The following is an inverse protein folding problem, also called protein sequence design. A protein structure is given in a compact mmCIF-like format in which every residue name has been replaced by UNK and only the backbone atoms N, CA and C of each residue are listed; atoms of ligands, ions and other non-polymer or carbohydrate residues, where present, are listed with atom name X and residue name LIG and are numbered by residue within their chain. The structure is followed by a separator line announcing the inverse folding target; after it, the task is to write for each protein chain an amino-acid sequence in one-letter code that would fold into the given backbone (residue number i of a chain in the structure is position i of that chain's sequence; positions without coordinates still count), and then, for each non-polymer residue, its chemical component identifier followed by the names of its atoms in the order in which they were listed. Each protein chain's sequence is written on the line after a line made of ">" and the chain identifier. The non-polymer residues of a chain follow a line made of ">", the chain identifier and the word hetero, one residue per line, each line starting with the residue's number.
data_IF_863898325673
#
_entry.id   IF_863898325673
#
_cell.length_a   1.000
_cell.length_b   1.000
_cell.length_c   1.000
_cell.angle_alpha   90.00
_cell.angle_beta   90.00
_cell.angle_gamma   90.00
#
_symmetry.space_group_name_H-M   'P 1'
#
loop_
_entity.id
_entity.type
_entity.pdbx_description
1 polymer ?
#
# COMPACT_ATOMS: atom_id res chain seq x y z
N UNK A 1 -24.07 1.37 19.69
CA UNK A 1 -23.07 0.59 19.76
C UNK A 1 -21.96 0.78 18.75
N UNK A 2 -20.52 1.06 18.88
CA UNK A 2 -19.26 1.19 17.82
C UNK A 2 -19.28 0.34 16.91
N UNK A 3 -19.70 0.38 16.28
CA UNK A 3 -19.67 -0.43 14.67
C UNK A 3 -18.62 -0.96 14.67
N UNK A 4 -17.89 -2.27 14.37
CA UNK A 4 -16.70 -2.35 13.89
C UNK A 4 -15.87 -1.54 13.23
N UNK A 5 -14.82 -1.98 12.79
CA UNK A 5 -14.58 -0.83 11.98
C UNK A 5 -13.70 -1.84 10.59
N UNK A 6 -13.16 -1.87 9.63
CA UNK A 6 -12.93 -2.72 8.55
C UNK A 6 -11.00 -2.06 8.85
N UNK A 7 -10.52 -3.27 9.40
CA UNK A 7 -8.86 -2.77 9.46
C UNK A 7 -8.31 -3.40 8.46
N UNK A 8 -7.34 -2.65 7.31
CA UNK A 8 -6.91 -3.08 6.16
C UNK A 8 -5.34 -2.62 6.75
N UNK A 9 -4.43 -3.60 6.73
CA UNK A 9 -2.60 -3.65 7.00
C UNK A 9 -2.48 -3.72 5.46
N UNK A 10 -1.30 -2.95 5.15
CA UNK A 10 -0.64 -2.74 4.31
C UNK A 10 0.97 -2.88 5.36
N UNK A 11 1.32 -4.67 5.02
CA UNK A 11 2.74 -4.75 5.26
C UNK A 11 3.83 -5.00 4.31
N UNK A 12 4.64 -3.78 4.38
CA UNK A 12 5.93 -3.71 3.52
C UNK A 12 6.91 -4.78 3.66
N UNK A 13 7.08 -5.31 2.61
CA UNK A 13 8.57 -6.46 2.69
C UNK A 13 9.55 -5.63 1.75
N UNK A 14 10.40 -6.44 1.00
CA UNK A 14 11.06 -6.49 -0.26
C UNK A 14 11.28 -4.69 -0.82
N UNK A 15 12.33 -3.97 -0.53
CA UNK A 15 12.56 -2.88 -1.66
C UNK A 15 13.27 -3.03 -1.99
N UNK A 16 13.43 -2.05 -3.08
CA UNK A 16 14.19 -1.94 -4.11
C UNK A 16 14.95 -0.60 -4.53
N UNK A 17 15.68 0.20 -5.36
CA UNK A 17 15.69 1.49 -5.65
C UNK A 17 14.35 1.78 -6.55
N UNK A 18 13.45 0.75 -7.09
CA UNK A 18 12.81 1.31 -7.96
C UNK A 18 10.94 1.27 -7.27
N UNK A 19 10.65 -0.01 -6.27
CA UNK A 19 9.47 -0.10 -5.58
C UNK A 19 9.74 -0.51 -4.36
N UNK A 20 8.84 -0.42 -3.80
CA UNK A 20 8.48 -1.43 -2.48
C UNK A 20 7.32 -2.52 -2.40
N UNK A 21 7.86 -3.66 -2.44
CA UNK A 21 6.86 -4.73 -1.93
C UNK A 21 5.99 -4.83 -0.82
N UNK A 22 4.93 -5.37 -0.54
CA UNK A 22 4.05 -5.49 -0.10
C UNK A 22 3.09 -6.46 0.21
N UNK A 23 2.04 -6.50 1.55
CA UNK A 23 1.09 -7.45 1.37
C UNK A 23 -0.24 -6.71 2.08
N UNK A 24 -0.99 -6.70 1.63
CA UNK A 24 -2.04 -6.28 1.74
C UNK A 24 -3.25 -7.39 2.69
N UNK A 25 -3.67 -6.92 4.29
CA UNK A 25 -4.86 -8.11 4.81
C UNK A 25 -5.66 -7.27 5.50
N UNK A 26 -6.92 -7.59 5.20
CA UNK A 26 -8.02 -7.10 6.33
C UNK A 26 -8.42 -8.11 7.49
N UNK A 27 -8.12 -7.42 8.31
CA UNK A 27 -8.87 -7.98 10.00
C UNK A 27 -7.88 -9.09 9.85
N UNK A 28 -6.65 -8.81 9.48
CA UNK A 28 -5.86 -10.12 9.70
C UNK A 28 -5.42 -11.33 8.65
N UNK A 29 -6.54 -10.78 7.58
CA UNK A 29 -6.30 -11.98 6.83
C UNK A 29 -6.20 -11.63 5.08
N UNK A 30 -4.98 -12.31 4.84
CA UNK A 30 -4.63 -11.73 3.30
C UNK A 30 -5.04 -11.82 2.67
N UNK A 31 -5.19 -10.63 1.41
CA UNK A 31 -6.22 -10.21 0.58
C UNK A 31 -5.18 -10.63 -1.31
N UNK A 32 -3.99 -9.82 -1.03
CA UNK A 32 -3.35 -9.54 -2.21
C UNK A 32 -1.66 -8.68 -2.31
N UNK A 33 -0.80 -9.26 -2.98
CA UNK A 33 0.30 -8.42 -2.89
C UNK A 33 0.46 -6.87 -3.48
N UNK A 34 1.26 -5.98 -2.90
CA UNK A 34 0.91 -4.94 -3.92
C UNK A 34 2.01 -4.22 -3.82
N UNK A 35 2.12 -3.35 -4.93
CA UNK A 35 3.35 -2.65 -5.15
C UNK A 35 3.14 -1.10 -5.13
N UNK A 36 4.33 -0.53 -4.80
CA UNK A 36 4.68 1.29 -4.73
C UNK A 36 6.12 1.48 -5.55
N UNK A 37 5.90 2.65 -5.67
CA UNK A 37 7.13 3.36 -6.21
C UNK A 37 8.53 3.22 -4.78
N UNK A 38 9.59 3.06 -4.49
CA UNK A 38 10.95 3.39 -3.85
C UNK A 38 10.31 3.97 -1.94
N UNK A 39 10.24 3.03 -1.56
CA UNK A 39 9.86 3.77 0.20
C UNK A 39 11.06 4.41 0.81
N UNK A 40 10.98 5.62 0.97
CA UNK A 40 12.07 6.56 0.88
C UNK A 40 11.92 7.48 2.41
N UNK A 41 11.23 6.82 3.31
CA UNK A 41 10.91 8.11 4.17
C UNK A 41 11.70 7.66 5.25
N UNK A 42 12.77 9.34 5.69
CA UNK A 42 13.27 9.53 6.96
C UNK A 42 13.12 9.53 8.26
N UNK A 43 12.95 9.04 8.82
CA UNK A 43 12.74 9.21 10.56
C UNK A 43 12.81 10.99 10.94
N UNK A 44 11.75 11.29 11.44
CA UNK A 44 11.82 12.51 12.16
C UNK A 44 11.99 14.01 11.07
N UNK A 45 11.64 13.37 10.00
CA UNK A 45 11.74 14.35 8.79
C UNK A 45 10.58 14.58 7.63
N UNK A 46 10.28 15.75 7.52
CA UNK A 46 8.72 15.84 6.89
C UNK A 46 8.93 15.66 5.97
N UNK A 47 7.98 14.96 4.80
CA UNK A 47 8.04 14.57 3.68
C UNK A 47 8.49 15.14 2.95
N UNK A 48 8.59 16.61 2.55
CA UNK A 48 8.69 17.22 1.53
C UNK A 48 10.50 17.46 1.57
N UNK A 49 11.21 16.59 2.60
CA UNK A 49 12.95 16.37 2.54
C UNK A 49 13.25 14.85 1.93
N UNK A 50 12.08 14.28 2.01
CA UNK A 50 12.50 12.61 1.45
C UNK A 50 11.73 12.40 -0.22
N UNK A 51 10.24 13.08 -0.07
CA UNK A 51 9.92 13.14 -1.42
C UNK A 51 10.49 13.30 -2.56
N UNK A 52 10.81 12.19 -3.61
CA UNK A 52 10.88 12.25 -4.77
C UNK A 52 9.42 12.07 -5.62
N UNK A 53 9.18 13.24 -6.42
CA UNK A 53 7.57 13.35 -6.94
C UNK A 53 7.19 12.45 -7.97
N UNK A 54 6.38 11.46 -8.24
CA UNK A 54 6.22 10.17 -8.82
C UNK A 54 6.89 8.76 -8.67
N UNK A 55 7.72 9.44 -7.46
CA UNK A 55 8.63 8.03 -7.42
C UNK A 55 8.78 7.47 -6.18
N UNK A 56 8.10 7.97 -5.30
CA UNK A 56 8.02 7.65 -3.55
C UNK A 56 6.97 7.19 -3.56
N UNK A 57 6.67 5.88 -2.31
CA UNK A 57 5.55 5.32 -1.83
C UNK A 57 5.24 6.85 -0.84
N UNK A 58 4.00 6.28 -0.22
CA UNK A 58 3.51 7.52 0.99
C UNK A 58 3.95 7.07 1.93
N UNK A 59 4.14 7.89 3.23
CA UNK A 59 4.34 7.96 4.24
C UNK A 59 3.72 6.58 5.22
N UNK A 60 4.33 5.92 6.11
CA UNK A 60 3.82 4.87 6.98
C UNK A 60 3.04 5.90 7.98
N UNK A 61 1.69 5.10 8.35
CA UNK A 61 0.83 5.86 9.25
C UNK A 61 -0.62 5.24 8.98
N UNK A 62 -1.57 5.80 9.40
CA UNK A 62 -2.97 5.29 9.49
C UNK A 62 -3.70 6.00 8.80
N UNK A 63 -4.82 5.66 7.58
CA UNK A 63 -5.83 6.44 6.78
C UNK A 63 -6.58 6.07 6.80
N UNK A 64 -8.18 6.52 6.73
CA UNK A 64 -9.12 6.75 6.72
C UNK A 64 -9.07 6.36 4.80
N UNK A 65 -9.93 5.36 4.75
CA UNK A 65 -10.46 5.08 3.16
C UNK A 65 -11.73 5.18 2.82
N UNK A 66 -12.21 5.79 2.03
CA UNK A 66 -12.98 5.72 1.22
C UNK A 66 -13.05 5.29 -0.40
N UNK A 67 -14.57 4.93 -1.25
CA UNK A 67 -14.30 4.86 -2.28
C UNK A 67 -15.08 5.70 -2.91
N UNK A 68 -14.22 6.13 -4.13
CA UNK A 68 -14.51 7.44 -4.94
C UNK A 68 -14.16 7.21 -6.40
N UNK A 69 -15.19 7.53 -7.36
CA UNK A 69 -14.59 7.97 -8.96
C UNK A 69 -13.68 8.30 -9.25
N UNK A 70 -12.15 7.22 -9.66
CA UNK A 70 -11.22 7.71 -10.76
C UNK A 70 -12.03 8.47 -12.25
N UNK A 71 -11.83 9.77 -12.03
CA UNK A 71 -11.38 10.48 -13.51
C UNK A 71 -10.79 9.82 -14.20
N UNK A 72 -9.48 9.90 -13.96
CA UNK A 72 -8.39 9.66 -14.95
C UNK A 72 -8.27 7.86 -15.07
N UNK A 73 -8.71 7.08 -14.12
CA UNK A 73 -8.48 5.71 -14.43
C UNK A 73 -9.82 5.24 -14.86
N UNK A 74 -11.41 5.95 -14.87
CA UNK A 74 -12.55 5.02 -15.45
C UNK A 74 -13.27 4.59 -14.55
N UNK A 75 -12.64 4.30 -13.27
CA UNK A 75 -13.83 3.04 -12.60
C UNK A 75 -13.73 3.73 -10.63
N UNK A 76 -14.42 3.22 -10.00
CA UNK A 76 -14.73 3.81 -8.51
C UNK A 76 -13.34 2.63 -7.92
N UNK A 77 -12.39 3.41 -7.22
CA UNK A 77 -11.47 2.48 -6.16
C UNK A 77 -11.19 3.22 -4.88
N UNK A 78 -10.72 2.57 -4.05
CA UNK A 78 -10.40 2.63 -2.70
C UNK A 78 -9.56 3.95 -2.81
N UNK A 79 -9.86 5.68 -2.19
CA UNK A 79 -8.93 6.37 -1.83
C UNK A 79 -8.70 6.76 -0.61
N UNK A 80 -7.38 7.04 -0.31
CA UNK A 80 -6.81 7.22 1.15
C UNK A 80 -6.67 8.60 1.71
N UNK A 81 -7.35 9.34 2.61
CA UNK A 81 -7.31 10.78 2.89
C UNK A 81 -6.32 11.16 3.80
N UNK A 82 -6.28 12.28 2.97
CA UNK A 82 -5.38 13.20 4.19
C UNK A 82 -3.59 12.47 4.38
N UNK A 83 -3.46 12.01 3.27
CA UNK A 83 -1.78 11.24 3.32
C UNK A 83 -0.90 12.46 3.13
N UNK A 84 -0.35 12.97 4.37
CA UNK A 84 1.04 14.13 3.82
C UNK A 84 1.50 13.92 2.78
N UNK A 85 1.34 15.05 2.66
CA UNK A 85 2.13 15.47 1.21
C UNK A 85 2.43 14.82 -0.03
N UNK A 86 0.82 13.91 -0.30
CA UNK A 86 0.50 13.61 -1.41
C UNK A 86 -0.66 13.78 -1.55
N UNK A 87 -1.71 13.92 -2.99
CA UNK A 87 -3.00 13.98 -3.28
C UNK A 87 -3.41 12.90 -4.13
N UNK A 88 -4.68 12.71 -3.92
CA UNK A 88 -5.46 11.45 -4.95
C UNK A 88 -4.76 9.80 -4.54
N UNK A 89 -4.55 9.84 -3.65
CA UNK A 89 -3.75 7.86 -3.48
C UNK A 89 -4.68 7.23 -3.34
N UNK A 90 -4.45 6.12 -4.20
CA UNK A 90 -5.47 5.31 -4.13
C UNK A 90 -4.97 3.85 -4.52
N UNK A 91 -5.46 3.08 -4.41
CA UNK A 91 -5.23 1.87 -4.37
C UNK A 91 -5.74 0.89 -5.61
N UNK A 92 -5.17 0.63 -6.39
CA UNK A 92 -5.57 0.50 -8.15
C UNK A 92 -5.28 -0.40 -9.02
N UNK A 93 -5.52 -0.46 -9.99
CA UNK A 93 -4.93 -1.43 -11.13
C UNK A 93 -3.85 -0.96 -11.64
N UNK A 94 -2.47 -2.02 -11.98
CA UNK A 94 -1.28 -1.34 -12.37
C UNK A 94 -0.31 -2.64 -12.09
N UNK A 95 1.04 -2.72 -12.86
CA UNK A 95 1.55 -3.88 -12.75
C UNK A 95 2.76 -4.05 -12.52
N UNK A 96 3.12 -2.50 -12.78
CA UNK A 96 5.02 -2.25 -12.71
C UNK A 96 5.00 -0.29 -11.82
N UNK A 97 6.55 -0.11 -11.43
CA UNK A 97 6.29 1.09 -10.64
C UNK A 97 6.16 1.98 -11.34
N UNK A 98 5.99 2.19 -12.73
CA UNK A 98 5.81 3.14 -13.67
C UNK A 98 4.43 3.65 -13.67
N UNK A 99 3.55 2.10 -13.56
CA UNK A 99 2.08 2.94 -13.31
C UNK A 99 1.61 3.19 -12.09
N UNK A 100 2.23 3.94 -11.44
CA UNK A 100 2.14 4.71 -10.21
C UNK A 100 3.08 5.55 -9.96
N UNK A 101 2.13 6.65 -9.15
CA UNK A 101 2.79 7.62 -8.74
C UNK A 101 3.15 8.29 -7.39
N UNK A 102 3.15 7.13 -6.36
CA UNK A 102 2.51 6.99 -4.87
C UNK A 102 1.29 6.18 -4.84
N UNK A 103 0.31 5.47 -5.87
CA UNK A 103 -0.57 5.19 -5.39
C UNK A 103 -0.34 3.62 -4.83
N UNK A 104 -0.59 2.53 -4.03
CA UNK A 104 -0.63 1.37 -4.39
C UNK A 104 -1.44 0.92 -5.46
N UNK A 105 -0.43 0.04 -5.91
CA UNK A 105 -0.87 -1.56 -6.65
C UNK A 105 -1.10 -2.75 -6.03
N UNK A 106 -1.90 -3.36 -6.71
CA UNK A 106 -2.75 -4.97 -6.00
C UNK A 106 -2.66 -6.05 -6.93
N UNK A 107 -2.21 -6.87 -6.88
CA UNK A 107 -1.69 -8.42 -7.43
C UNK A 107 -2.24 -9.51 -6.67
N UNK A 108 -2.25 -10.58 -7.44
CA UNK A 108 -2.32 -11.90 -6.83
C UNK A 108 -1.54 -12.73 -6.74
N UNK A 109 -0.46 -12.29 -7.60
CA UNK A 109 1.38 -12.92 -7.31
C UNK A 109 2.07 -11.95 -7.13
N UNK A 110 3.57 -11.76 -6.68
CA UNK A 110 4.45 -11.14 -6.77
C UNK A 110 5.76 -11.71 -7.84
N UNK A 111 6.20 -10.50 -8.77
CA UNK A 111 7.35 -10.78 -9.50
C UNK A 111 8.42 -10.22 -9.12
N UNK A 112 9.67 -9.77 -9.80
CA UNK A 112 10.66 -9.15 -9.97
C UNK A 112 10.37 -7.45 -9.70
N UNK A 113 10.05 -6.68 -9.11
CA UNK A 113 9.35 -5.19 -9.16
C UNK A 113 8.10 -5.03 -10.01
N UNK A 114 7.35 -6.19 -9.59
CA UNK A 114 6.24 -6.43 -10.45
C UNK A 114 4.99 -6.93 -9.95
N UNK A 115 3.20 -6.68 -9.78
CA UNK A 115 2.62 -7.41 -9.54
C UNK A 115 2.10 -7.92 -10.68
N UNK A 116 1.20 -9.42 -10.58
CA UNK A 116 0.83 -9.93 -11.76
C UNK A 116 -1.02 -9.94 -11.16
N UNK A 117 -1.59 -9.73 -12.11
CA UNK A 117 -3.25 -10.29 -12.38
C UNK A 117 -3.89 -9.36 -11.40
N UNK A 118 -3.60 -7.91 -11.51
CA UNK A 118 -4.03 -7.10 -10.63
C UNK A 118 -5.42 -6.24 -10.88
N UNK A 119 -5.86 -6.81 -12.09
CA UNK A 119 -7.48 -6.77 -11.77
C UNK A 119 -8.50 -7.99 -11.15
N UNK A 120 -7.31 -8.99 -11.11
CA UNK A 120 -8.24 -10.18 -10.26
C UNK A 120 -8.45 -9.51 -8.97
N UNK A 121 -7.31 -9.03 -8.39
CA UNK A 121 -6.53 -8.54 -7.02
C UNK A 121 -7.95 -7.45 -6.68
N UNK A 122 -7.67 -6.71 -7.60
CA UNK A 122 -8.47 -5.62 -7.22
C UNK A 122 -10.42 -5.49 -7.29
N UNK A 123 -10.46 -6.54 -8.50
CA UNK A 123 -12.37 -6.83 -8.36
C UNK A 123 -12.66 -7.83 -6.53
N UNK A 124 -11.61 -9.03 -6.02
CA UNK A 124 -11.77 -9.45 -4.90
C UNK A 124 -11.71 -8.48 -3.75
N UNK A 125 -10.71 -7.65 -4.01
CA UNK A 125 -10.50 -5.95 -2.55
C UNK A 125 -11.74 -5.27 -2.92
N UNK A 126 -11.99 -4.76 -3.95
CA UNK A 126 -13.17 -4.20 -4.25
C UNK A 126 -14.50 -4.37 -3.40
N UNK A 127 -15.05 -6.13 -3.98
CA UNK A 127 -16.11 -6.63 -3.35
C UNK A 127 -16.16 -6.41 -2.03
N UNK A 128 -15.34 -6.48 -1.26
CA UNK A 128 -15.03 -6.46 0.48
C UNK A 128 -15.13 -5.16 0.36
N UNK A 129 -14.67 -3.95 0.32
CA UNK A 129 -14.46 -2.72 0.61
C UNK A 129 -16.15 -2.01 0.21
N UNK A 130 -16.02 -2.36 -0.64
CA UNK A 130 -18.33 -2.04 -1.23
C UNK A 130 -18.91 -2.83 0.04
N UNK A 131 -18.50 -3.95 0.10
CA UNK A 131 -19.43 -4.47 0.99
C UNK A 131 -19.57 -3.62 2.59
N UNK A 132 -18.44 -3.32 3.38
CA UNK A 132 -18.13 -2.64 4.39
C UNK A 132 -18.90 -1.49 4.22
N UNK A 133 -18.57 -0.43 3.18
CA UNK A 133 -19.01 0.85 2.34
C UNK A 133 -20.72 0.84 2.77
N UNK A 134 -21.41 -0.22 2.12
CA UNK A 134 -22.69 -0.24 2.16
C UNK A 134 -23.49 -0.73 3.44
N UNK A 135 -22.49 -1.36 4.16
CA UNK A 135 -22.55 -1.42 6.21
C UNK A 135 -22.72 0.04 6.43
N UNK A 136 -22.21 0.59 5.91
CA UNK A 136 -21.53 2.15 6.67
C UNK A 136 -20.74 1.76 7.82
N UNK A 137 -19.66 0.40 7.20
CA UNK A 137 -18.80 0.23 8.34
C UNK A 137 -17.66 1.19 7.92
N UNK A 138 -17.23 2.20 9.02
CA UNK A 138 -15.59 2.51 8.50
C UNK A 138 -14.46 1.92 8.41
N UNK A 139 -14.14 2.34 7.13
CA UNK A 139 -13.06 1.72 6.69
C UNK A 139 -11.56 2.75 7.00
N UNK A 140 -10.49 1.82 7.55
CA UNK A 140 -8.87 1.93 8.03
C UNK A 140 -7.83 1.55 7.24
N UNK A 141 -6.98 2.18 6.39
CA UNK A 141 -5.96 1.32 6.26
C UNK A 141 -4.41 1.81 6.96
N UNK A 142 -3.75 0.75 7.79
CA UNK A 142 -2.24 1.37 8.55
C UNK A 142 -1.27 0.74 7.50
N UNK A 143 -0.37 1.64 7.20
CA UNK A 143 0.40 1.33 6.29
C UNK A 143 1.75 1.00 7.46
N UNK A 144 2.61 -0.08 6.96
CA UNK A 144 3.98 -0.17 8.13
C UNK A 144 4.96 -0.31 7.27
N UNK A 145 5.91 0.20 7.71
CA UNK A 145 7.69 -0.12 7.19
C UNK A 145 8.11 -1.88 6.79
N UNK A 146 8.78 -1.87 5.80
CA UNK A 146 9.46 -3.35 5.75
C UNK A 146 10.02 -3.42 7.46
N UNK A 147 9.99 -4.85 8.00
CA UNK A 147 10.47 -4.84 8.82
C UNK A 147 12.07 -4.93 8.95
N UNK A 148 12.77 -4.11 9.85
CA UNK A 148 14.19 -4.44 10.20
C UNK A 148 14.77 -5.49 10.49
N UNK A 149 15.02 -6.36 9.30
CA UNK A 149 15.64 -7.85 9.55
C UNK A 149 16.71 -7.58 11.00
N UNK A 150 16.63 -8.00 12.31
CA UNK A 150 17.49 -8.17 12.86
C UNK A 150 18.91 -8.68 12.14
N UNK A 151 19.92 -7.87 12.08
CA UNK A 151 21.16 -8.19 12.02
C UNK A 151 21.31 -9.79 12.33
N UNK A 152 21.69 -10.78 11.37
CA UNK A 152 22.23 -11.59 11.24
C UNK A 152 23.58 -11.59 11.93
N UNK A 153 24.13 -12.51 13.19
CA UNK A 153 25.08 -12.01 13.71
C UNK A 153 26.20 -12.74 13.32
N UNK A 154 27.18 -12.08 12.30
CA UNK A 154 27.97 -12.50 11.49
C UNK A 154 28.80 -13.16 12.21
N UNK A 155 28.95 -14.89 12.21
CA UNK A 155 29.98 -15.32 12.97
C UNK A 155 31.07 -15.16 11.91
N UNK A 156 31.94 -14.39 12.65
CA UNK A 156 33.63 -14.39 12.29
C UNK A 156 34.22 -15.31 12.59
N UNK A 157 34.03 -16.54 11.95
CA UNK A 157 35.09 -17.35 12.04
C UNK A 157 36.39 -17.48 11.43
N UNK A 158 37.26 -16.78 12.02
CA UNK A 158 38.60 -16.76 11.51
C UNK A 158 39.17 -17.94 12.82
N UNK A 159 40.11 -19.20 11.86
CA UNK A 159 41.17 -19.85 12.23
C UNK A 159 41.32 -21.07 11.33
#
# INVERSE_FOLDING_TARGET
>A
MLGDIMQMLLQRSKQTSESVEGELSIDGEFQCFTLEPAFREVPNKPVGYWKVPGKTAIPTGTYAVEVSYSARDGYYSPILDNVPGFLGVRIHIGNFPQDTEGCILVGTQMGDNEVLNSKAAFAALMAKVQAAQQNHEPIQITVQPAPILAAQPVTSTSA
#
